data_IF_744930041772
#
_entry.id   IF_744930041772
#
_cell.length_a   1.000
_cell.length_b   1.000
_cell.length_c   1.000
_cell.angle_alpha   90.00
_cell.angle_beta   90.00
_cell.angle_gamma   90.00
#
_symmetry.space_group_name_H-M   'P 1'
#
loop_
_entity.id
_entity.type
_entity.pdbx_description
1 polymer ?
#
# COMPACT_ATOMS: atom_id res chain seq x y z
N UNK A 1 -25.83 76.73 -60.39
CA UNK A 1 -27.18 76.96 -59.13
C UNK A 1 -26.70 75.22 -58.39
N UNK A 2 -26.43 74.89 -57.17
CA UNK A 2 -26.46 73.69 -56.58
C UNK A 2 -27.31 73.41 -55.48
N UNK A 3 -27.76 72.44 -55.67
CA UNK A 3 -29.21 72.54 -55.13
C UNK A 3 -28.79 71.62 -53.50
N UNK A 4 -29.05 72.05 -52.56
CA UNK A 4 -28.50 71.88 -51.05
C UNK A 4 -29.64 70.21 -50.40
N UNK A 5 -28.75 69.37 -50.93
CA UNK A 5 -30.04 68.26 -50.21
C UNK A 5 -30.47 68.03 -48.29
N UNK A 6 -30.92 68.58 -48.48
CA UNK A 6 -31.50 68.32 -46.99
C UNK A 6 -32.04 66.95 -46.29
N UNK A 7 -30.49 66.23 -45.52
CA UNK A 7 -30.61 65.13 -45.21
C UNK A 7 -31.85 65.29 -44.21
N UNK A 8 -32.71 63.94 -44.29
CA UNK A 8 -33.79 63.48 -43.82
C UNK A 8 -33.52 62.52 -42.07
N UNK A 9 -33.20 63.35 -41.30
CA UNK A 9 -33.01 62.35 -40.11
C UNK A 9 -33.75 61.43 -40.00
N UNK A 10 -33.82 59.89 -40.30
CA UNK A 10 -34.54 58.95 -40.25
C UNK A 10 -34.32 58.71 -38.17
N UNK A 11 -35.85 58.77 -37.80
CA UNK A 11 -35.73 58.65 -36.34
C UNK A 11 -36.40 57.53 -36.31
N UNK A 12 -34.86 56.90 -35.93
CA UNK A 12 -34.75 54.87 -35.72
C UNK A 12 -35.83 55.07 -34.34
N UNK A 13 -36.87 54.59 -34.32
CA UNK A 13 -38.36 54.36 -33.31
C UNK A 13 -37.40 53.05 -32.68
N UNK A 14 -37.23 52.77 -31.29
CA UNK A 14 -36.57 52.13 -30.72
C UNK A 14 -37.52 50.97 -30.52
N UNK A 15 -37.27 49.91 -30.93
CA UNK A 15 -38.43 48.55 -31.14
C UNK A 15 -38.56 48.16 -30.25
N UNK A 16 -39.44 48.06 -29.36
CA UNK A 16 -39.54 47.68 -28.01
C UNK A 16 -39.53 46.13 -28.22
N UNK A 17 -38.05 45.80 -28.14
CA UNK A 17 -37.30 44.55 -27.70
C UNK A 17 -38.63 43.31 -27.15
N UNK A 18 -39.07 42.78 -27.84
CA UNK A 18 -40.42 41.57 -26.94
C UNK A 18 -39.54 40.75 -25.38
N UNK A 19 -39.93 41.01 -24.40
CA UNK A 19 -39.42 40.29 -23.18
C UNK A 19 -39.15 38.92 -23.29
N UNK A 20 -39.92 38.46 -24.14
CA UNK A 20 -40.44 36.90 -24.68
C UNK A 20 -38.56 36.11 -24.80
N UNK A 21 -38.03 36.54 -26.45
CA UNK A 21 -36.73 35.88 -26.17
C UNK A 21 -35.97 35.82 -24.98
N UNK A 22 -36.02 37.15 -23.86
CA UNK A 22 -35.07 36.98 -23.17
C UNK A 22 -35.55 36.08 -21.95
N UNK A 23 -36.89 35.47 -21.70
CA UNK A 23 -37.70 35.04 -20.88
C UNK A 23 -37.07 33.15 -21.57
N UNK A 24 -37.08 33.17 -22.93
CA UNK A 24 -36.69 32.06 -23.46
C UNK A 24 -35.34 31.69 -23.28
N UNK A 25 -34.50 32.54 -23.26
CA UNK A 25 -32.85 32.62 -22.82
C UNK A 25 -32.80 32.49 -21.60
N UNK A 26 -33.34 32.94 -20.13
CA UNK A 26 -32.97 32.35 -19.45
C UNK A 26 -33.46 31.36 -18.94
N UNK A 27 -34.92 30.84 -19.25
CA UNK A 27 -35.22 29.43 -19.34
C UNK A 27 -33.99 28.09 -19.38
N UNK A 28 -33.53 28.28 -20.80
CA UNK A 28 -32.53 27.84 -21.35
C UNK A 28 -31.40 28.18 -20.38
N UNK A 29 -30.33 28.66 -20.16
CA UNK A 29 -29.68 29.06 -19.17
C UNK A 29 -30.10 27.91 -17.64
N UNK A 30 -31.21 28.10 -16.96
CA UNK A 30 -31.83 27.37 -16.11
C UNK A 30 -31.69 26.29 -16.43
N UNK A 31 -31.77 25.30 -17.49
CA UNK A 31 -32.25 24.35 -17.35
C UNK A 31 -30.56 23.74 -17.68
N UNK A 32 -30.14 24.34 -19.00
CA UNK A 32 -28.49 23.96 -18.58
C UNK A 32 -27.57 23.70 -17.14
N UNK A 33 -28.15 24.52 -16.41
CA UNK A 33 -27.16 24.92 -15.19
C UNK A 33 -27.69 23.51 -14.35
N UNK A 34 -29.12 23.31 -14.35
CA UNK A 34 -29.76 22.08 -13.79
C UNK A 34 -28.87 20.82 -14.22
N UNK A 35 -28.99 20.57 -15.67
CA UNK A 35 -28.28 19.27 -16.06
C UNK A 35 -26.82 19.30 -15.68
N UNK A 36 -25.85 20.16 -15.75
CA UNK A 36 -24.47 20.41 -15.57
C UNK A 36 -24.32 20.02 -14.58
N UNK A 37 -24.77 20.58 -13.25
CA UNK A 37 -24.83 20.12 -11.70
C UNK A 37 -25.51 18.16 -11.70
N UNK A 38 -26.21 18.29 -11.95
CA UNK A 38 -26.69 17.14 -12.07
C UNK A 38 -25.60 15.87 -12.64
N UNK A 39 -24.85 16.28 -13.82
CA UNK A 39 -24.12 15.54 -14.84
C UNK A 39 -23.08 15.65 -14.02
N UNK A 40 -22.34 16.61 -13.02
CA UNK A 40 -21.56 16.56 -11.98
C UNK A 40 -21.41 15.80 -10.94
N UNK A 41 -22.41 15.29 -10.29
CA UNK A 41 -23.00 14.93 -9.50
C UNK A 41 -23.08 13.16 -9.48
N UNK A 42 -23.28 13.14 -10.90
CA UNK A 42 -23.11 11.56 -10.78
C UNK A 42 -21.54 11.09 -11.75
N UNK A 43 -21.05 12.19 -12.27
CA UNK A 43 -19.24 11.10 -12.84
C UNK A 43 -18.97 11.50 -11.56
N UNK A 44 -18.47 11.76 -10.60
CA UNK A 44 -18.36 11.78 -9.27
C UNK A 44 -18.67 10.34 -8.49
N UNK A 45 -19.77 10.11 -8.48
CA UNK A 45 -19.98 8.70 -7.73
C UNK A 45 -19.71 7.82 -8.34
N UNK A 46 -19.99 7.42 -10.22
CA UNK A 46 -19.37 6.82 -11.05
C UNK A 46 -17.41 6.40 -10.76
N UNK A 47 -17.07 7.57 -10.36
CA UNK A 47 -15.76 7.30 -10.16
C UNK A 47 -14.94 6.86 -9.36
N UNK A 48 -15.70 7.25 -8.01
CA UNK A 48 -15.88 6.31 -6.54
C UNK A 48 -16.30 4.79 -6.70
N UNK A 49 -16.91 4.86 -7.44
CA UNK A 49 -17.26 3.10 -7.44
C UNK A 49 -16.13 2.60 -8.40
N UNK A 50 -15.70 3.34 -9.38
CA UNK A 50 -14.77 2.41 -10.09
C UNK A 50 -13.58 2.16 -9.72
N UNK A 51 -13.10 3.23 -8.80
CA UNK A 51 -12.13 2.89 -7.68
C UNK A 51 -12.74 2.06 -6.90
N UNK A 52 -13.81 2.21 -5.98
CA UNK A 52 -13.38 0.88 -5.11
C UNK A 52 -13.30 -0.47 -5.86
N UNK A 53 -14.13 -0.52 -7.34
CA UNK A 53 -14.40 -2.01 -7.78
C UNK A 53 -12.87 -2.19 -8.20
N UNK A 54 -11.92 -1.49 -8.71
CA UNK A 54 -10.38 -1.76 -9.08
C UNK A 54 -9.66 -2.19 -7.88
N UNK A 55 -9.92 -1.72 -6.70
CA UNK A 55 -9.58 -1.79 -5.13
C UNK A 55 -9.65 -2.98 -4.49
N UNK A 56 -11.28 -3.69 -5.18
CA UNK A 56 -11.43 -5.27 -4.71
C UNK A 56 -10.43 -5.81 -5.59
N UNK A 57 -10.99 -5.40 -6.88
CA UNK A 57 -10.40 -6.73 -7.91
C UNK A 57 -9.25 -6.42 -7.33
N UNK A 58 -8.24 -5.60 -7.27
CA UNK A 58 -6.32 -6.40 -7.14
C UNK A 58 -7.20 -6.87 -5.37
N UNK A 59 -7.66 -6.64 -4.43
CA UNK A 59 -7.67 -7.65 -3.57
C UNK A 59 -7.79 -8.83 -3.59
N UNK A 60 -8.69 -9.39 -4.25
CA UNK A 60 -9.15 -10.63 -4.89
C UNK A 60 -8.04 -11.36 -5.29
N UNK A 61 -7.53 -10.56 -6.30
CA UNK A 61 -6.23 -11.27 -6.73
C UNK A 61 -5.29 -11.32 -5.96
N UNK A 62 -4.61 -11.04 -4.89
CA UNK A 62 -3.40 -10.60 -4.56
C UNK A 62 -4.05 -12.06 -2.97
N UNK A 63 -5.85 -12.03 -2.92
CA UNK A 63 -5.95 -13.00 -1.80
C UNK A 63 -5.93 -14.51 -2.72
N UNK A 64 -6.34 -14.56 -3.97
CA UNK A 64 -6.25 -15.80 -4.47
C UNK A 64 -4.57 -16.52 -4.80
N UNK A 65 -3.67 -15.48 -5.19
CA UNK A 65 -2.03 -15.80 -5.40
C UNK A 65 -2.04 -16.05 -3.89
N UNK A 66 -2.02 -15.79 -2.94
CA UNK A 66 -1.98 -15.88 -1.33
C UNK A 66 -2.35 -17.28 -0.82
N UNK A 67 -3.80 -17.49 -1.67
CA UNK A 67 -4.26 -18.83 -1.45
C UNK A 67 -3.31 -20.16 -2.24
N UNK A 68 -3.59 -19.77 -3.38
CA UNK A 68 -2.22 -20.89 -4.14
C UNK A 68 -1.06 -21.23 -3.61
N UNK A 69 -0.20 -20.20 -3.16
CA UNK A 69 0.86 -20.16 -2.41
C UNK A 69 1.05 -20.88 -1.45
N UNK A 70 -0.08 -21.16 -0.52
CA UNK A 70 -0.33 -21.57 0.59
C UNK A 70 -0.85 -22.91 0.21
N UNK A 71 -1.50 -23.26 -0.77
CA UNK A 71 -1.96 -24.85 -1.29
C UNK A 71 -0.76 -24.99 -2.16
N UNK A 72 -0.13 -24.83 -2.34
CA UNK A 72 1.55 -25.27 -2.99
C UNK A 72 2.21 -25.84 -1.96
N UNK A 73 2.02 -24.65 -0.91
CA UNK A 73 3.28 -25.05 0.53
C UNK A 73 2.67 -26.20 1.35
N UNK A 74 1.07 -26.24 1.03
CA UNK A 74 0.36 -27.47 1.89
C UNK A 74 0.94 -28.87 1.24
N UNK A 75 0.74 -28.69 -0.01
CA UNK A 75 0.99 -29.93 -0.98
C UNK A 75 3.10 -29.98 -0.82
N UNK A 76 3.66 -29.57 -0.41
CA UNK A 76 5.01 -29.54 -0.70
C UNK A 76 5.42 -30.23 0.84
N UNK A 77 4.21 -30.06 2.11
CA UNK A 77 4.61 -30.39 3.12
C UNK A 77 4.05 -32.01 3.56
N UNK A 78 2.88 -32.28 2.75
CA UNK A 78 2.38 -33.64 2.48
C UNK A 78 3.42 -34.53 2.11
N UNK A 79 4.28 -34.09 1.17
CA UNK A 79 4.90 -35.50 0.63
C UNK A 79 6.23 -36.04 1.50
N UNK A 80 6.03 -37.29 1.53
CA UNK A 80 6.78 -37.98 2.52
C UNK A 80 8.36 -37.26 2.87
N UNK A 81 8.91 -36.69 1.81
CA UNK A 81 10.22 -36.13 1.96
C UNK A 81 10.53 -35.19 2.36
N UNK A 82 9.45 -34.19 3.03
CA UNK A 82 9.39 -33.35 3.73
C UNK A 82 9.42 -33.70 5.44
N UNK A 83 7.93 -34.58 5.76
CA UNK A 83 8.37 -35.01 6.75
C UNK A 83 9.86 -36.23 7.51
N UNK A 84 10.26 -36.44 5.86
CA UNK A 84 11.69 -36.95 6.93
C UNK A 84 12.84 -36.37 6.83
N UNK A 85 12.75 -35.29 6.13
CA UNK A 85 13.65 -34.27 6.11
C UNK A 85 13.43 -33.37 7.52
N UNK A 86 11.97 -33.08 8.02
CA UNK A 86 12.01 -32.53 9.19
C UNK A 86 12.30 -33.34 10.10
N UNK A 87 12.32 -34.62 10.23
CA UNK A 87 12.52 -35.87 11.43
C UNK A 87 13.79 -35.80 11.39
N UNK A 88 15.27 -35.75 10.40
CA UNK A 88 16.49 -35.74 10.56
C UNK A 88 16.64 -34.22 10.95
N UNK A 89 16.18 -33.29 10.48
CA UNK A 89 17.23 -32.06 10.77
C UNK A 89 16.74 -31.65 12.14
N UNK A 90 15.47 -31.54 12.94
CA UNK A 90 14.69 -31.32 14.02
C UNK A 90 15.09 -32.16 15.22
N UNK A 91 14.66 -33.68 14.82
CA UNK A 91 14.65 -34.56 15.27
C UNK A 91 15.98 -35.50 15.95
N UNK A 92 17.11 -35.13 14.53
CA UNK A 92 18.32 -35.90 14.30
C UNK A 92 17.74 -37.49 14.22
N UNK A 93 16.22 -37.87 13.82
CA UNK A 93 15.88 -39.40 13.62
C UNK A 93 16.45 -39.71 12.10
N UNK A 94 17.21 -41.26 12.44
CA UNK A 94 17.37 -42.19 11.16
C UNK A 94 16.39 -42.93 10.91
N UNK A 95 16.76 -43.64 9.53
CA UNK A 95 15.62 -44.83 9.16
C UNK A 95 16.23 -46.03 9.85
N UNK A 96 15.59 -47.03 10.41
CA UNK A 96 16.31 -48.55 10.64
C UNK A 96 16.97 -48.38 9.45
N UNK A 97 18.65 -48.78 10.18
CA UNK A 97 19.37 -49.40 9.25
C UNK A 97 20.90 -48.26 8.92
N UNK A 98 20.15 -47.18 9.42
CA UNK A 98 21.24 -45.67 8.89
C UNK A 98 21.98 -45.53 10.44
N UNK A 99 23.20 -45.35 10.30
CA UNK A 99 24.27 -44.48 11.39
C UNK A 99 24.28 -42.99 11.27
N UNK A 100 23.99 -42.99 12.96
CA UNK A 100 23.68 -41.33 13.06
C UNK A 100 25.15 -40.66 13.97
N UNK A 101 25.44 -39.83 13.11
CA UNK A 101 27.56 -39.36 13.59
C UNK A 101 27.18 -38.07 13.98
N UNK A 102 27.19 -37.63 15.65
CA UNK A 102 27.43 -36.72 16.15
C UNK A 102 29.14 -36.40 16.30
N UNK A 103 29.21 -35.05 15.44
CA UNK A 103 30.33 -34.37 15.81
C UNK A 103 30.42 -33.33 16.76
N UNK A 104 31.15 -34.23 17.68
CA UNK A 104 31.47 -33.37 19.44
C UNK A 104 32.41 -32.60 19.15
N UNK A 105 32.14 -31.10 19.11
CA UNK A 105 33.55 -30.50 19.51
C UNK A 105 34.29 -31.24 20.42
N UNK A 106 35.74 -30.13 19.79
CA UNK A 106 37.30 -30.84 20.49
C UNK A 106 36.86 -30.31 21.70
N UNK A 107 36.91 -31.46 23.00
CA UNK A 107 37.07 -31.71 24.18
C UNK A 107 38.21 -30.58 23.95
N UNK A 108 38.06 -29.18 24.83
CA UNK A 108 38.77 -27.95 25.20
C UNK A 108 39.17 -28.93 26.65
N UNK A 109 40.19 -28.91 26.63
CA UNK A 109 41.22 -29.74 27.86
C UNK A 109 40.72 -28.37 28.71
N UNK A 110 40.23 -28.45 29.52
CA UNK A 110 40.59 -27.34 30.67
C UNK A 110 41.88 -26.91 31.10
N UNK A 111 42.80 -26.52 30.08
CA UNK A 111 43.68 -26.22 30.45
C UNK A 111 43.15 -25.39 31.35
N UNK A 112 44.05 -25.44 32.54
CA UNK A 112 43.89 -24.74 33.56
C UNK A 112 44.83 -23.71 33.48
N UNK A 113 43.83 -22.74 32.99
CA UNK A 113 43.85 -21.11 32.87
C UNK A 113 45.04 -20.87 34.05
N UNK A 114 46.44 -20.50 33.78
CA UNK A 114 47.47 -19.99 35.08
C UNK A 114 46.54 -18.80 35.97
N UNK A 115 46.50 -19.61 37.20
CA UNK A 115 45.52 -18.26 38.22
C UNK A 115 46.11 -17.35 38.23
N UNK A 116 46.00 -16.37 37.02
CA UNK A 116 46.70 -14.93 37.41
C UNK A 116 45.73 -14.51 38.66
N UNK A 117 46.31 -14.48 39.74
CA UNK A 117 45.89 -13.60 40.42
C UNK A 117 45.87 -11.93 40.03
N UNK A 118 45.41 -11.45 39.17
CA UNK A 118 44.97 -10.39 39.42
C UNK A 118 44.19 -9.63 40.67
N UNK A 119 45.20 -9.05 41.80
CA UNK A 119 44.97 -8.97 42.90
C UNK A 119 43.61 -7.82 42.88
N UNK A 120 42.88 -8.17 43.12
CA UNK A 120 41.31 -7.65 43.20
C UNK A 120 40.94 -6.38 43.68
N UNK A 121 39.92 -5.67 43.25
CA UNK A 121 39.59 -3.88 43.02
C UNK A 121 40.22 -3.41 44.87
N UNK A 122 39.36 -4.51 45.85
CA UNK A 122 39.46 -4.17 46.95
C UNK A 122 40.74 -4.39 47.30
N UNK A 123 41.93 -5.34 47.28
CA UNK A 123 43.20 -5.37 47.56
C UNK A 123 44.06 -4.21 47.22
N UNK A 124 43.90 -3.81 45.58
CA UNK A 124 44.62 -2.38 45.69
C UNK A 124 43.49 -1.03 46.04
N UNK A 125 42.49 -0.89 46.75
CA UNK A 125 41.97 -0.16 47.36
C UNK A 125 42.79 0.14 48.27
N UNK A 126 43.10 -0.73 49.19
CA UNK A 126 43.28 -0.71 50.63
C UNK A 126 44.56 -0.94 50.91
N UNK A 127 45.72 -1.12 49.79
CA UNK A 127 47.29 -0.49 49.67
C UNK A 127 47.21 0.67 49.51
N UNK A 128 45.90 1.13 48.38
CA UNK A 128 45.85 2.58 48.52
C UNK A 128 46.15 3.79 49.63
N UNK A 129 45.12 3.26 50.77
CA UNK A 129 44.83 3.82 51.97
C UNK A 129 46.21 3.90 52.78
N UNK A 130 47.12 2.53 52.88
CA UNK A 130 48.09 2.62 53.44
C UNK A 130 47.86 2.07 54.69
N UNK A 131 47.38 0.73 55.58
CA UNK A 131 46.78 0.17 56.46
C UNK A 131 47.25 -1.01 56.02
#
# INVERSE_FOLDING_TARGET
>A
MIAKTRKKKTKIKPTATSLMPLLFIAIFFLIGIILFFSNWQLIKRHKELLLKTGALEKEISFLEEKNDKLKDGIASIVDENYLEKEAREKFQLAKPGEKVVVVLPPENQTEQAPLIEEKSFLEKILESLGL
#
